data_IF_047783266713
#
_entry.id   IF_047783266713
#
_cell.length_a   1.000
_cell.length_b   1.000
_cell.length_c   1.000
_cell.angle_alpha   90.00
_cell.angle_beta   90.00
_cell.angle_gamma   90.00
#
_symmetry.space_group_name_H-M   'P 1'
#
loop_
_entity.id
_entity.type
_entity.pdbx_description
1 polymer ?
#
# COMPACT_ATOMS: atom_id res chain seq x y z
N UNK A 1 42.86 29.15 -62.40
CA UNK A 1 43.77 28.57 -61.99
C UNK A 1 44.79 28.88 -60.41
N UNK A 2 44.13 28.58 -59.22
CA UNK A 2 44.15 27.03 -58.70
C UNK A 2 43.05 26.78 -57.41
N UNK A 3 42.70 25.81 -57.24
CA UNK A 3 41.56 25.65 -56.29
C UNK A 3 41.18 25.61 -54.80
N UNK A 4 40.38 25.54 -54.97
CA UNK A 4 39.51 24.91 -53.69
C UNK A 4 39.78 24.83 -52.16
N UNK A 5 38.68 24.99 -50.96
CA UNK A 5 38.46 24.81 -50.32
C UNK A 5 37.13 25.23 -49.54
N UNK A 6 36.46 24.32 -49.34
CA UNK A 6 35.20 24.59 -48.83
C UNK A 6 35.05 24.66 -47.53
N UNK A 7 33.51 25.36 -46.60
CA UNK A 7 33.18 24.64 -45.26
C UNK A 7 31.74 25.52 -45.07
N UNK A 8 30.88 24.50 -45.70
CA UNK A 8 29.30 24.64 -45.10
C UNK A 8 29.27 24.22 -43.25
N UNK A 9 28.39 25.29 -42.83
CA UNK A 9 28.33 25.15 -41.37
C UNK A 9 26.79 25.56 -41.45
N UNK A 10 26.14 24.96 -41.34
CA UNK A 10 24.33 25.02 -40.91
C UNK A 10 24.67 24.73 -39.47
N UNK A 11 24.10 26.36 -38.98
CA UNK A 11 23.38 26.65 -37.59
C UNK A 11 22.00 25.93 -37.18
N UNK A 12 22.52 24.58 -36.59
CA UNK A 12 21.17 24.04 -36.05
C UNK A 12 21.35 24.54 -34.57
N UNK A 13 20.58 25.10 -34.27
CA UNK A 13 19.91 25.75 -33.26
C UNK A 13 19.21 24.80 -32.33
N UNK A 14 20.30 24.19 -31.89
CA UNK A 14 19.53 22.89 -30.22
C UNK A 14 19.14 24.40 -28.93
N UNK A 15 17.86 24.65 -29.01
CA UNK A 15 17.57 25.10 -27.73
C UNK A 15 17.81 23.96 -26.62
N UNK A 16 18.64 24.42 -25.13
CA UNK A 16 18.22 23.34 -24.27
C UNK A 16 16.70 23.38 -24.55
N UNK A 17 16.15 21.75 -24.28
CA UNK A 17 15.07 21.30 -23.19
C UNK A 17 15.43 21.59 -21.79
N UNK A 18 14.73 22.28 -21.40
CA UNK A 18 14.86 22.95 -20.53
C UNK A 18 14.36 21.51 -19.57
N UNK A 19 14.67 20.33 -19.16
CA UNK A 19 14.16 19.58 -18.34
C UNK A 19 14.31 19.48 -17.27
N UNK A 20 13.02 19.71 -16.50
CA UNK A 20 12.74 19.64 -15.15
C UNK A 20 13.30 18.43 -14.61
N UNK A 21 14.55 18.64 -13.99
CA UNK A 21 14.67 17.13 -12.87
C UNK A 21 13.85 17.15 -11.56
N UNK A 22 13.23 15.98 -12.63
CA UNK A 22 12.08 15.46 -11.11
C UNK A 22 13.16 15.42 -9.88
N UNK A 23 12.53 15.89 -8.79
CA UNK A 23 13.63 15.90 -7.36
C UNK A 23 12.67 14.55 -7.20
N UNK A 24 13.69 13.72 -7.24
CA UNK A 24 13.31 12.16 -7.17
C UNK A 24 13.61 12.40 -5.33
N UNK A 25 12.31 12.50 -4.38
CA UNK A 25 12.38 12.82 -3.16
C UNK A 25 12.88 10.99 -2.51
N UNK A 26 13.93 11.37 -2.00
CA UNK A 26 14.11 9.44 -1.60
C UNK A 26 13.18 9.27 -0.06
N UNK A 27 12.61 8.06 -0.45
CA UNK A 27 11.46 7.68 0.31
C UNK A 27 12.41 6.30 1.28
N UNK A 28 11.43 6.54 2.58
CA UNK A 28 12.18 5.69 3.53
C UNK A 28 10.86 4.40 3.89
N UNK A 29 10.65 3.11 3.64
CA UNK A 29 9.99 2.54 3.96
C UNK A 29 10.17 1.33 5.51
N UNK A 30 9.12 1.06 6.19
CA UNK A 30 9.05 1.21 6.98
C UNK A 30 7.64 0.47 7.45
N UNK A 31 7.67 -0.20 8.92
CA UNK A 31 6.18 -0.63 9.62
C UNK A 31 5.77 0.79 11.00
N UNK A 32 5.71 2.20 10.48
CA UNK A 32 5.49 3.70 11.42
C UNK A 32 4.14 3.29 12.04
N UNK A 33 3.32 2.59 11.49
CA UNK A 33 1.49 2.62 12.24
C UNK A 33 1.60 2.14 13.03
N UNK A 34 0.87 2.67 14.17
CA UNK A 34 0.21 1.65 15.32
C UNK A 34 -1.17 1.55 15.13
N UNK A 35 -1.44 0.07 15.04
CA UNK A 35 -2.95 0.04 14.65
C UNK A 35 -3.88 -0.24 16.11
N UNK A 36 -4.99 0.36 16.46
CA UNK A 36 -5.33 0.44 17.54
C UNK A 36 -7.21 -0.77 17.51
N UNK A 37 -7.39 -0.55 16.47
CA UNK A 37 -8.68 -1.53 16.25
C UNK A 37 -8.95 -2.21 14.93
N UNK A 38 -9.39 -3.18 15.05
CA UNK A 38 -9.93 -3.91 13.76
C UNK A 38 -11.23 -4.24 13.75
N UNK A 39 -12.25 -3.65 12.73
CA UNK A 39 -13.35 -4.19 12.74
C UNK A 39 -13.51 -4.57 11.46
N UNK A 40 -14.42 -6.12 11.68
CA UNK A 40 -14.59 -6.70 10.47
C UNK A 40 -16.29 -6.45 9.50
N UNK A 41 -15.83 -6.25 7.99
CA UNK A 41 -17.45 -5.85 7.83
C UNK A 41 -17.27 -7.07 7.08
N UNK A 42 -18.43 -7.97 7.63
CA UNK A 42 -18.92 -9.03 6.22
C UNK A 42 -20.13 -8.48 5.18
N UNK A 43 -19.53 -8.91 4.00
CA UNK A 43 -20.66 -8.24 2.66
C UNK A 43 -21.73 -9.30 2.49
N UNK A 44 -22.89 -9.38 2.18
CA UNK A 44 -23.94 -9.86 1.95
C UNK A 44 -24.02 -10.66 0.70
N UNK A 45 -22.91 -11.08 0.09
CA UNK A 45 -22.61 -12.23 -0.82
C UNK A 45 -22.40 -13.39 -1.02
N UNK A 46 -22.36 -14.52 -1.60
CA UNK A 46 -21.52 -15.40 -2.03
C UNK A 46 -20.89 -15.85 -3.05
N UNK A 47 -19.31 -16.45 -3.03
CA UNK A 47 -18.43 -16.15 -1.70
C UNK A 47 -18.44 -14.59 -0.96
N UNK A 48 -18.52 -15.23 0.43
CA UNK A 48 -18.82 -13.91 1.37
C UNK A 48 -17.64 -13.54 1.32
N UNK A 49 -17.60 -11.93 0.83
CA UNK A 49 -16.33 -10.95 1.26
C UNK A 49 -16.33 -10.58 2.22
N UNK A 50 -15.31 -10.44 2.91
CA UNK A 50 -14.84 -10.07 3.99
C UNK A 50 -13.45 -8.82 4.25
N UNK A 51 -14.07 -7.37 4.63
CA UNK A 51 -13.25 -6.22 4.86
C UNK A 51 -12.87 -5.81 6.08
N UNK A 52 -11.52 -5.72 6.09
CA UNK A 52 -11.25 -5.63 7.79
C UNK A 52 -10.44 -4.22 7.37
N UNK A 53 -11.37 -3.11 8.30
CA UNK A 53 -11.07 -1.68 8.41
C UNK A 53 -10.29 -1.79 9.95
N UNK A 54 -8.94 -1.35 9.68
CA UNK A 54 -7.99 -0.87 10.19
C UNK A 54 -7.67 0.10 10.59
N UNK A 55 -8.02 0.62 12.02
CA UNK A 55 -7.41 2.21 12.28
C UNK A 55 -6.57 2.54 13.45
N UNK A 56 -6.22 3.56 13.60
CA UNK A 56 -5.51 4.11 14.69
C UNK A 56 -4.39 5.30 14.01
N UNK A 57 -3.12 5.82 14.61
CA UNK A 57 -2.09 6.56 14.31
C UNK A 57 -0.78 6.39 13.65
N UNK A 58 -0.15 7.21 13.03
CA UNK A 58 1.11 7.47 12.61
C UNK A 58 1.70 8.34 13.89
N UNK A 59 3.15 8.36 13.64
CA UNK A 59 4.02 9.01 14.36
C UNK A 59 4.71 10.07 14.18
N UNK A 60 4.26 10.76 13.17
CA UNK A 60 4.43 12.25 12.67
C UNK A 60 3.39 12.42 11.33
N UNK A 61 3.39 13.61 10.98
CA UNK A 61 2.38 14.49 9.72
C UNK A 61 2.79 14.23 8.61
N UNK A 62 3.96 12.93 8.09
CA UNK A 62 4.57 13.32 7.06
C UNK A 62 4.85 11.54 6.66
N UNK A 63 4.61 10.93 7.36
CA UNK A 63 4.67 9.44 7.60
C UNK A 63 3.16 9.04 6.78
N UNK A 64 2.98 8.15 5.97
CA UNK A 64 1.54 8.03 5.38
C UNK A 64 2.11 6.38 5.36
N UNK A 65 0.32 5.34 5.22
CA UNK A 65 0.47 3.87 4.66
C UNK A 65 0.96 4.09 3.24
N UNK A 66 1.72 3.54 2.31
CA UNK A 66 1.80 2.78 0.97
C UNK A 66 1.00 1.46 0.91
N UNK A 67 0.92 0.43 1.54
CA UNK A 67 0.18 -0.71 1.52
C UNK A 67 -0.79 -1.14 2.53
N UNK A 68 -1.26 -2.67 2.70
CA UNK A 68 -1.02 -3.23 3.79
C UNK A 68 -1.24 -4.53 2.60
N UNK A 69 0.39 -5.60 3.93
CA UNK A 69 0.66 -6.86 3.22
C UNK A 69 -0.75 -8.09 3.94
N UNK A 70 -1.12 -8.90 3.46
CA UNK A 70 -1.41 -10.02 3.65
C UNK A 70 -0.52 -10.99 3.85
N UNK A 71 -0.86 -12.00 4.67
CA UNK A 71 -0.17 -13.61 4.92
C UNK A 71 -1.08 -14.36 5.62
N UNK A 72 -1.54 -15.57 5.02
CA UNK A 72 -2.27 -16.35 6.04
C UNK A 72 -1.14 -17.49 6.25
N UNK A 73 -1.11 -17.84 7.38
CA UNK A 73 -1.29 -19.25 8.21
C UNK A 73 -2.39 -19.76 8.98
N UNK A 74 -2.70 -20.81 8.14
CA UNK A 74 -3.51 -21.64 8.23
C UNK A 74 -4.93 -21.08 8.56
N UNK A 75 -5.45 -20.85 9.79
CA UNK A 75 -6.66 -19.92 9.87
C UNK A 75 -6.58 -18.43 10.84
N UNK A 76 -5.11 -17.66 10.26
CA UNK A 76 -4.69 -16.79 10.73
C UNK A 76 -4.04 -16.19 9.75
N UNK A 77 -4.97 -14.61 9.70
CA UNK A 77 -4.25 -13.43 8.68
C UNK A 77 -3.18 -12.70 9.50
N UNK A 78 -2.23 -12.89 8.88
CA UNK A 78 -1.38 -11.62 9.46
C UNK A 78 -1.43 -10.41 8.72
N UNK A 79 -1.83 -9.53 9.02
CA UNK A 79 -1.94 -7.74 8.20
C UNK A 79 -0.33 -7.32 8.29
N UNK A 80 0.04 -6.68 7.70
CA UNK A 80 1.47 -6.08 8.15
C UNK A 80 0.87 -4.88 7.39
N UNK A 81 1.24 -3.44 7.96
CA UNK A 81 0.87 -2.17 7.55
C UNK A 81 2.02 -1.40 7.41
N UNK A 82 2.63 -0.93 5.78
CA UNK A 82 3.89 -0.98 5.46
C UNK A 82 3.58 0.46 5.20
N UNK A 83 4.38 1.34 5.83
CA UNK A 83 4.69 3.03 6.11
C UNK A 83 5.64 3.51 4.80
N UNK A 84 5.51 4.63 4.41
CA UNK A 84 6.52 5.47 3.53
C UNK A 84 6.57 6.74 4.28
N UNK A 85 7.75 7.23 4.47
CA UNK A 85 8.37 8.83 4.66
C UNK A 85 9.09 9.44 3.68
N UNK A 86 8.96 10.46 3.85
CA UNK A 86 10.36 11.12 3.06
C UNK A 86 11.86 11.15 4.07
N UNK A 87 12.97 10.55 3.69
CA UNK A 87 13.96 9.78 4.38
C UNK A 87 14.12 12.33 5.31
N UNK A 88 14.59 13.02 4.51
CA UNK A 88 15.09 14.26 4.94
C UNK A 88 14.09 15.39 5.68
N UNK A 89 12.51 15.15 5.04
CA UNK A 89 11.31 15.80 5.79
C UNK A 89 11.63 16.05 7.76
N UNK A 90 11.23 17.46 7.80
CA UNK A 90 11.06 18.13 8.68
C UNK A 90 9.72 17.63 9.51
N UNK A 91 9.14 17.02 10.08
CA UNK A 91 7.62 16.51 10.04
C UNK A 91 7.09 17.59 11.65
N UNK A 92 5.75 17.14 11.58
CA UNK A 92 5.35 17.60 12.99
C UNK A 92 5.52 16.46 13.65
N UNK A 93 5.50 16.84 14.97
CA UNK A 93 5.34 15.66 16.00
C UNK A 93 3.80 15.23 16.42
N UNK A 94 3.01 15.24 15.42
CA UNK A 94 2.10 14.96 15.89
C UNK A 94 1.55 13.28 15.30
N UNK A 95 0.62 13.13 15.82
CA UNK A 95 -0.11 11.77 15.81
C UNK A 95 -1.14 12.38 14.56
N UNK A 96 -0.99 11.72 13.61
CA UNK A 96 -2.08 11.60 12.61
C UNK A 96 -3.02 10.57 12.39
N UNK A 97 -4.29 10.30 12.83
CA UNK A 97 -4.83 9.09 12.39
C UNK A 97 -4.89 8.49 11.19
N UNK A 98 -5.17 7.66 10.98
CA UNK A 98 -5.22 6.80 9.80
C UNK A 98 -6.80 5.31 9.89
N UNK A 99 -7.14 5.45 8.76
CA UNK A 99 -8.41 4.44 8.31
C UNK A 99 -7.95 3.53 7.05
N UNK A 100 -7.92 2.41 7.24
CA UNK A 100 -7.59 1.84 5.83
C UNK A 100 -8.10 0.23 5.87
N UNK A 101 -8.80 0.08 4.66
CA UNK A 101 -9.66 -0.91 4.27
C UNK A 101 -9.08 -2.10 3.50
N UNK A 102 -9.19 -3.06 4.05
CA UNK A 102 -8.16 -4.45 3.52
C UNK A 102 -9.13 -5.91 3.12
N UNK A 103 -9.74 -5.98 1.84
CA UNK A 103 -10.27 -7.21 1.48
C UNK A 103 -9.66 -8.31 2.11
N UNK A 104 -9.97 -9.36 2.87
CA UNK A 104 -9.44 -10.65 3.18
C UNK A 104 -9.60 -11.87 2.36
N UNK A 105 -8.55 -12.15 1.82
CA UNK A 105 -8.38 -13.32 0.99
C UNK A 105 -9.39 -14.18 1.46
N UNK A 106 -10.52 -14.65 1.39
CA UNK A 106 -11.04 -15.66 2.11
C UNK A 106 -12.30 -16.26 1.14
N UNK A 107 -11.71 -16.27 -0.35
CA UNK A 107 -12.22 -17.17 -1.61
C UNK A 107 -11.55 -18.63 -1.15
N UNK A 108 -12.22 -19.43 -1.48
CA UNK A 108 -11.85 -20.96 -1.41
C UNK A 108 -11.42 -21.33 0.13
N UNK A 109 -11.63 -20.78 0.78
CA UNK A 109 -11.39 -21.04 2.43
C UNK A 109 -13.03 -22.28 3.03
N UNK A 110 -12.39 -23.43 3.87
CA UNK A 110 -13.51 -24.31 4.48
C UNK A 110 -14.16 -23.09 5.56
N UNK A 111 -15.03 -23.90 5.72
CA UNK A 111 -15.93 -23.53 6.93
C UNK A 111 -15.11 -23.70 8.01
N UNK A 112 -15.37 -22.64 8.76
CA UNK A 112 -14.65 -22.54 10.41
C UNK A 112 -14.25 -20.72 10.95
N UNK A 113 -13.60 -20.56 12.00
CA UNK A 113 -12.81 -19.29 12.72
C UNK A 113 -11.95 -19.31 11.91
N UNK A 114 -12.02 -17.92 11.91
CA UNK A 114 -9.90 -17.10 11.28
C UNK A 114 -10.31 -16.36 12.34
N UNK A 115 -8.76 -15.47 12.48
CA UNK A 115 -8.35 -14.79 13.66
C UNK A 115 -7.69 -13.97 12.21
N UNK A 116 -7.72 -12.49 12.64
CA UNK A 116 -6.96 -11.42 11.96
C UNK A 116 -6.22 -11.13 12.95
N UNK A 117 -5.00 -10.66 12.60
CA UNK A 117 -4.44 -10.30 13.45
C UNK A 117 -3.40 -8.71 12.34
N UNK A 118 -3.34 -8.30 13.34
CA UNK A 118 -2.08 -6.65 12.94
C UNK A 118 -0.80 -6.63 14.32
N UNK A 119 -0.12 -6.64 14.30
CA UNK A 119 0.86 -6.27 15.54
C UNK A 119 0.38 -7.27 16.83
N UNK A 120 0.11 -6.99 17.90
CA UNK A 120 -0.89 -6.85 18.86
C UNK A 120 -2.24 -6.98 19.14
N UNK A 121 -2.88 -6.45 17.76
CA UNK A 121 -4.44 -6.38 17.94
C UNK A 121 -5.18 -8.03 17.09
N UNK A 122 -5.75 -8.22 17.93
CA UNK A 122 -6.57 -9.36 16.98
C UNK A 122 -8.24 -9.20 16.85
N UNK A 123 -8.82 -10.15 16.27
CA UNK A 123 -10.22 -10.04 15.90
C UNK A 123 -10.20 -11.46 15.04
N UNK A 124 -11.75 -11.87 15.21
CA UNK A 124 -11.87 -12.98 14.67
C UNK A 124 -13.11 -13.07 13.80
N UNK A 125 -13.55 -13.70 12.67
CA UNK A 125 -14.81 -14.06 12.25
C UNK A 125 -14.82 -15.49 11.93
N UNK A 126 -16.25 -16.28 11.69
CA UNK A 126 -16.78 -17.52 11.10
C UNK A 126 -17.01 -17.39 9.48
N UNK A 127 -16.72 -18.05 8.88
CA UNK A 127 -17.10 -18.59 7.72
C UNK A 127 -18.28 -19.85 7.74
N UNK A 128 -19.72 -19.36 7.92
CA UNK A 128 -20.32 -20.79 8.48
C UNK A 128 -21.10 -22.01 6.98
N UNK A 129 -20.24 -21.65 6.05
CA UNK A 129 -19.98 -22.46 5.04
C UNK A 129 -18.68 -22.27 4.17
N UNK A 130 -17.99 -23.47 3.40
CA UNK A 130 -16.91 -23.65 2.56
C UNK A 130 -17.49 -22.37 1.87
N UNK A 131 -16.56 -21.54 1.52
CA UNK A 131 -16.34 -20.09 0.85
C UNK A 131 -16.08 -20.43 -0.78
N UNK A 132 -16.85 -21.62 -1.30
CA UNK A 132 -16.58 -21.88 -2.39
C UNK A 132 -17.52 -21.67 -3.33
N UNK A 133 -17.58 -20.94 -5.03
CA UNK A 133 -18.47 -20.84 -5.74
C UNK A 133 -18.95 -22.85 -5.97
N UNK A 134 -20.21 -22.99 -5.60
CA UNK A 134 -20.43 -23.81 -6.16
C UNK A 134 -20.88 -24.02 -8.03
N UNK A 135 -20.59 -24.79 -9.05
CA UNK A 135 -20.74 -24.87 -10.13
C UNK A 135 -22.10 -25.63 -9.59
N UNK A 136 -23.21 -25.19 -9.98
CA UNK A 136 -24.62 -26.51 -10.63
C UNK A 136 -24.18 -27.58 -11.32
#
# INVERSE_FOLDING_TARGET
MLMIIAAALALAACAPLAGSKSEQTEMEYGEGATVEKIDLLALESFPVQINAALSGYLSDGCTEIERVEQERRENVFELKVITRRPKDAICTMQLAPFEESVALEVNGLPAGEYVVRVGDVETAFTLNADNILKSE
#
